data_IF_200077177881
#
_entry.id   IF_200077177881
#
_cell.length_a   1.000
_cell.length_b   1.000
_cell.length_c   1.000
_cell.angle_alpha   90.00
_cell.angle_beta   90.00
_cell.angle_gamma   90.00
#
_symmetry.space_group_name_H-M   'P 1'
#
loop_
_entity.id
_entity.type
_entity.pdbx_description
1 polymer ?
#
# COMPACT_ATOMS: atom_id res chain seq x y z
N UNK A 1 -26.33 -1.91 -0.41
CA UNK A 1 -26.92 -0.40 0.65
C UNK A 1 -25.81 -0.62 2.09
N UNK A 2 -25.78 0.26 3.12
CA UNK A 2 -25.86 0.16 4.23
C UNK A 2 -26.79 0.12 5.22
N UNK A 3 -26.33 -0.73 6.10
CA UNK A 3 -27.70 -1.28 7.22
C UNK A 3 -28.16 0.13 8.13
N UNK A 4 -27.40 1.26 8.21
CA UNK A 4 -27.59 2.33 9.08
C UNK A 4 -28.85 3.05 8.16
N UNK A 5 -28.92 2.60 6.87
CA UNK A 5 -30.28 3.76 5.93
C UNK A 5 -31.11 2.84 5.83
N UNK A 6 -31.48 2.01 6.51
CA UNK A 6 -32.64 0.80 6.01
C UNK A 6 -33.63 1.57 7.58
N UNK A 7 -35.07 1.43 6.70
CA UNK A 7 -36.17 1.86 7.51
C UNK A 7 -36.43 1.07 8.89
N UNK A 8 -37.36 1.49 9.60
CA UNK A 8 -38.00 0.47 10.32
C UNK A 8 -39.29 -0.47 10.25
N UNK A 9 -38.58 -1.80 10.27
CA UNK A 9 -39.44 -2.17 10.12
C UNK A 9 -38.90 -3.27 8.73
N UNK A 10 -38.32 -2.53 8.14
CA UNK A 10 -37.50 -3.42 6.53
C UNK A 10 -36.51 -4.63 7.48
N UNK A 11 -36.16 -5.77 6.23
CA UNK A 11 -35.26 -6.54 6.50
C UNK A 11 -34.37 -6.47 5.40
N UNK A 12 -33.17 -6.71 6.12
CA UNK A 12 -32.16 -7.23 4.66
C UNK A 12 -31.07 -8.45 4.83
N UNK A 13 -29.79 -8.68 4.13
CA UNK A 13 -29.20 -9.87 4.23
C UNK A 13 -27.47 -9.48 4.45
N UNK A 14 -27.13 -9.33 5.23
CA UNK A 14 -25.75 -9.09 5.61
C UNK A 14 -24.56 -9.59 4.41
N UNK A 15 -24.16 -8.63 3.66
CA UNK A 15 -22.93 -8.97 2.86
C UNK A 15 -21.71 -9.08 3.37
N UNK A 16 -21.60 -7.67 4.23
CA UNK A 16 -20.13 -7.96 5.21
C UNK A 16 -20.51 -7.04 5.81
N UNK A 17 -19.03 -6.91 6.88
CA UNK A 17 -19.10 -6.07 8.21
C UNK A 17 -17.25 -5.46 7.75
N UNK A 18 -17.71 -4.38 7.40
CA UNK A 18 -16.57 -3.11 7.20
C UNK A 18 -15.44 -3.04 8.72
N UNK A 19 -14.81 -1.69 8.89
CA UNK A 19 -13.95 -1.26 10.19
C UNK A 19 -12.79 -2.32 10.65
N UNK A 20 -12.46 -1.30 11.39
CA UNK A 20 -11.01 -2.19 11.99
C UNK A 20 -11.55 -2.82 13.29
N UNK A 21 -10.05 -4.08 13.41
CA UNK A 21 -9.50 -4.53 14.63
C UNK A 21 -10.86 -5.25 15.28
N UNK A 22 -11.05 -4.60 16.65
CA UNK A 22 -11.64 -5.12 18.02
C UNK A 22 -12.92 -5.13 17.55
N UNK A 23 -13.41 -3.79 17.08
CA UNK A 23 -15.07 -3.36 16.81
C UNK A 23 -15.45 -4.28 15.68
N UNK A 24 -14.88 -4.74 14.54
CA UNK A 24 -15.30 -5.86 13.72
C UNK A 24 -15.06 -7.09 14.43
N UNK A 25 -14.61 -7.34 14.95
CA UNK A 25 -14.30 -8.64 15.83
C UNK A 25 -15.49 -8.81 16.66
N UNK A 26 -15.54 -8.15 17.43
CA UNK A 26 -17.06 -8.23 18.49
C UNK A 26 -18.67 -8.01 17.68
N UNK A 27 -18.73 -7.34 16.41
CA UNK A 27 -19.51 -7.82 15.47
C UNK A 27 -19.81 -8.86 15.29
N UNK A 28 -19.03 -9.59 14.61
CA UNK A 28 -18.76 -10.86 13.71
C UNK A 28 -18.93 -11.70 15.40
N UNK A 29 -18.64 -11.77 16.43
CA UNK A 29 -19.16 -12.72 17.78
C UNK A 29 -20.25 -12.73 17.99
N UNK A 30 -21.42 -10.84 17.67
CA UNK A 30 -22.59 -10.97 18.40
C UNK A 30 -23.43 -11.25 17.13
N UNK A 31 -22.76 -12.48 15.49
CA UNK A 31 -23.61 -12.82 14.81
C UNK A 31 -23.84 -11.89 13.65
N UNK A 32 -23.40 -11.01 13.04
CA UNK A 32 -23.39 -9.53 11.97
C UNK A 32 -22.14 -10.77 11.50
N UNK A 33 -22.48 -11.39 10.48
CA UNK A 33 -21.91 -12.39 9.53
C UNK A 33 -22.88 -12.60 8.40
N UNK A 34 -21.97 -12.88 6.93
CA UNK A 34 -22.23 -12.72 5.80
C UNK A 34 -23.53 -13.54 5.98
N UNK A 35 -24.50 -13.64 5.00
CA UNK A 35 -25.47 -14.28 5.11
C UNK A 35 -26.98 -14.65 5.78
N UNK A 36 -26.61 -13.72 7.14
CA UNK A 36 -27.03 -13.66 8.36
C UNK A 36 -28.72 -12.62 7.63
N UNK A 37 -30.28 -13.18 8.08
CA UNK A 37 -31.00 -12.02 8.23
C UNK A 37 -30.86 -11.04 9.09
N UNK A 38 -31.13 -9.73 8.87
CA UNK A 38 -30.91 -8.62 10.10
C UNK A 38 -32.33 -7.82 9.72
N UNK A 39 -33.02 -7.44 10.80
CA UNK A 39 -34.27 -6.84 10.98
C UNK A 39 -33.89 -5.30 11.55
N UNK A 40 -34.33 -4.05 10.82
CA UNK A 40 -34.68 -3.01 12.01
C UNK A 40 -35.98 -2.98 12.56
N UNK A 41 -35.60 -2.74 14.37
CA UNK A 41 -36.73 -3.13 15.00
C UNK A 41 -37.55 -1.60 15.36
N UNK A 42 -36.66 -0.97 15.97
CA UNK A 42 -36.98 0.64 16.33
C UNK A 42 -35.59 1.62 16.09
N UNK A 43 -35.68 2.87 15.60
CA UNK A 43 -34.70 4.05 15.46
C UNK A 43 -35.18 4.39 17.13
N UNK A 44 -33.95 4.66 17.53
CA UNK A 44 -33.95 6.01 18.74
C UNK A 44 -34.86 6.91 18.25
N UNK A 45 -35.26 8.14 18.95
CA UNK A 45 -36.13 8.98 18.52
C UNK A 45 -35.64 10.13 18.34
N UNK A 46 -33.50 9.92 18.30
CA UNK A 46 -32.91 11.07 18.44
C UNK A 46 -32.03 10.18 16.74
N UNK A 47 -32.80 8.97 16.35
CA UNK A 47 -31.86 8.53 15.44
C UNK A 47 -30.57 7.53 15.41
N UNK A 48 -30.56 7.90 16.88
CA UNK A 48 -29.01 6.97 17.41
C UNK A 48 -29.41 6.45 19.22
N UNK A 49 -28.75 5.31 19.41
CA UNK A 49 -28.70 4.34 18.40
C UNK A 49 -30.21 3.54 17.65
N UNK A 50 -29.96 2.91 16.78
CA UNK A 50 -31.14 2.12 15.92
C UNK A 50 -30.90 0.07 16.89
N UNK A 51 -31.90 -0.35 17.06
CA UNK A 51 -32.12 -1.52 17.53
C UNK A 51 -32.35 -2.51 16.29
N UNK A 52 -31.73 -3.62 16.37
CA UNK A 52 -31.89 -4.85 15.24
C UNK A 52 -32.14 -5.74 15.69
N UNK A 53 -33.11 -7.02 15.05
CA UNK A 53 -33.30 -8.29 15.22
C UNK A 53 -32.25 -9.36 14.45
N UNK A 54 -31.21 -9.90 14.90
CA UNK A 54 -30.71 -11.04 14.41
C UNK A 54 -29.99 -12.06 15.13
N UNK A 55 -30.57 -13.32 14.28
CA UNK A 55 -29.94 -14.81 14.97
C UNK A 55 -30.97 -14.76 16.23
N UNK A 56 -32.47 -13.82 16.22
CA UNK A 56 -33.43 -14.55 16.99
C UNK A 56 -33.19 -13.40 18.39
N UNK A 57 -32.31 -12.68 18.69
CA UNK A 57 -32.22 -11.54 19.51
C UNK A 57 -32.22 -10.16 19.27
N UNK A 58 -32.24 -9.12 20.17
CA UNK A 58 -31.84 -7.79 19.19
C UNK A 58 -30.45 -7.06 20.42
N UNK A 59 -30.17 -5.96 19.60
CA UNK A 59 -28.77 -6.09 19.80
C UNK A 59 -29.26 -4.44 18.99
N UNK A 60 -28.36 -3.02 20.25
CA UNK A 60 -28.54 -1.71 19.49
C UNK A 60 -27.25 -1.47 19.19
N UNK A 61 -27.19 -1.21 18.16
CA UNK A 61 -25.98 -0.97 17.64
C UNK A 61 -25.91 1.57 17.17
N UNK A 62 -24.75 1.63 17.48
CA UNK A 62 -24.64 2.86 17.06
C UNK A 62 -24.91 3.15 15.37
N UNK A 63 -25.21 4.23 15.49
CA UNK A 63 -25.81 4.91 13.62
C UNK A 63 -24.41 4.64 13.05
N UNK A 64 -23.26 5.01 13.81
CA UNK A 64 -21.59 4.85 13.01
C UNK A 64 -21.32 3.81 12.76
N UNK A 65 -21.83 2.66 13.74
CA UNK A 65 -21.35 1.55 13.67
C UNK A 65 -22.14 0.70 12.80
N UNK A 66 -23.09 0.78 12.45
CA UNK A 66 -24.07 0.20 11.74
C UNK A 66 -23.72 0.63 10.08
N UNK A 67 -23.39 2.15 10.05
CA UNK A 67 -22.57 2.40 8.78
C UNK A 67 -21.57 1.16 8.17
N UNK A 68 -20.96 0.45 9.10
CA UNK A 68 -19.85 0.04 8.77
C UNK A 68 -20.04 -1.44 7.97
N UNK A 69 -21.47 -1.82 8.04
CA UNK A 69 -21.69 -3.38 7.93
C UNK A 69 -22.96 -2.94 6.16
N UNK A 70 -22.34 -3.48 5.31
CA UNK A 70 -22.96 -3.75 3.79
C UNK A 70 -24.38 -4.57 4.11
N UNK A 71 -24.84 -4.35 3.58
CA UNK A 71 -26.55 -5.12 3.12
C UNK A 71 -27.05 -5.06 1.92
N UNK A 72 -28.06 -5.65 1.66
CA UNK A 72 -29.18 -6.31 0.40
C UNK A 72 -30.22 -5.90 0.94
N UNK A 73 -31.00 -5.33 0.59
CA UNK A 73 -32.50 -5.15 0.34
C UNK A 73 -33.26 -6.30 0.38
N UNK A 74 -34.98 -6.16 0.79
CA UNK A 74 -35.60 -6.32 -0.20
C UNK A 74 -36.29 -5.92 -1.62
N UNK A 75 -35.70 -4.50 -1.79
CA UNK A 75 -35.83 -3.52 -2.99
C UNK A 75 -35.25 -4.49 -3.97
N UNK A 76 -33.64 -3.98 -3.18
CA UNK A 76 -32.98 -4.82 -4.78
C UNK A 76 -32.53 -5.97 -4.83
N UNK A 77 -32.97 -7.19 -4.38
CA UNK A 77 -33.52 -8.24 -4.41
C UNK A 77 -34.35 -8.38 -5.65
N UNK A 78 -36.06 -7.86 -4.90
CA UNK A 78 -36.91 -8.07 -6.22
C UNK A 78 -36.64 -7.24 -7.49
N UNK A 79 -35.90 -6.07 -7.46
CA UNK A 79 -35.54 -5.88 -8.78
C UNK A 79 -34.33 -6.72 -9.31
N UNK A 80 -34.06 -7.45 -8.83
CA UNK A 80 -32.69 -8.88 -9.56
C UNK A 80 -33.40 -10.11 -9.78
N UNK A 81 -35.25 -10.67 -9.30
CA UNK A 81 -35.73 -11.63 -9.36
C UNK A 81 -36.26 -11.17 -10.99
N UNK A 82 -36.16 -9.85 -11.27
CA UNK A 82 -36.30 -9.03 -12.73
C UNK A 82 -35.65 -9.04 -13.72
N UNK A 83 -34.11 -8.83 -13.20
CA UNK A 83 -33.34 -8.71 -14.00
C UNK A 83 -32.15 -9.69 -14.57
N UNK A 84 -32.26 -10.65 -13.36
CA UNK A 84 -31.34 -12.16 -13.59
C UNK A 84 -32.11 -12.91 -14.32
N UNK A 85 -31.61 -13.78 -14.97
CA UNK A 85 -31.53 -14.28 -15.88
C UNK A 85 -31.56 -15.84 -14.62
N UNK A 86 -30.97 -16.15 -13.84
CA UNK A 86 -31.23 -17.43 -12.84
C UNK A 86 -32.12 -17.33 -12.65
N UNK A 87 -32.46 -16.20 -11.46
CA UNK A 87 -33.44 -15.80 -11.03
C UNK A 87 -34.68 -15.82 -11.31
N UNK A 88 -35.07 -14.99 -12.44
CA UNK A 88 -36.27 -15.37 -13.04
C UNK A 88 -36.60 -17.42 -13.34
N UNK A 89 -35.46 -18.25 -13.79
CA UNK A 89 -35.67 -19.51 -13.70
C UNK A 89 -35.95 -20.36 -12.77
N UNK A 90 -36.35 -19.38 -11.71
CA UNK A 90 -37.21 -20.03 -9.95
C UNK A 90 -38.48 -20.59 -10.48
N UNK A 91 -38.67 -21.73 -10.07
CA UNK A 91 -39.91 -21.79 -10.20
C UNK A 91 -40.93 -21.46 -9.72
N UNK A 92 -41.66 -21.38 -10.67
CA UNK A 92 -42.73 -20.54 -10.42
C UNK A 92 -44.06 -20.51 -9.33
N UNK A 93 -44.27 -22.19 -9.03
CA UNK A 93 -44.89 -22.68 -7.89
C UNK A 93 -44.27 -22.66 -6.46
N UNK A 94 -43.34 -21.91 -6.66
CA UNK A 94 -42.78 -21.63 -4.90
C UNK A 94 -43.00 -20.22 -4.43
N UNK A 95 -43.50 -20.07 -3.40
CA UNK A 95 -44.03 -19.00 -2.92
C UNK A 95 -43.33 -18.02 -3.03
N UNK A 96 -44.00 -16.72 -2.87
CA UNK A 96 -43.18 -15.55 -3.33
C UNK A 96 -42.21 -15.09 -2.12
N UNK A 97 -42.89 -15.24 -0.73
CA UNK A 97 -41.31 -15.09 0.12
C UNK A 97 -40.42 -16.25 -0.04
N UNK A 98 -40.43 -17.26 -0.07
CA UNK A 98 -39.23 -18.53 -0.52
C UNK A 98 -38.29 -17.83 -2.03
N UNK A 99 -39.01 -17.03 -3.12
CA UNK A 99 -38.68 -16.50 -4.14
C UNK A 99 -37.88 -15.50 -3.83
N UNK A 100 -38.18 -14.55 -2.99
CA UNK A 100 -37.60 -13.26 -2.39
C UNK A 100 -36.27 -13.65 -1.41
N UNK A 101 -36.90 -14.64 -0.50
CA UNK A 101 -35.50 -15.21 0.15
C UNK A 101 -34.45 -15.45 -0.58
N UNK A 102 -34.64 -16.55 -1.61
CA UNK A 102 -33.41 -17.12 -2.41
C UNK A 102 -32.60 -15.85 -3.39
N UNK A 103 -33.60 -14.85 -3.84
CA UNK A 103 -33.08 -13.85 -4.37
C UNK A 103 -32.16 -12.58 -3.09
N UNK A 104 -32.61 -12.84 -2.19
CA UNK A 104 -31.85 -12.33 -1.25
C UNK A 104 -30.75 -12.80 -1.16
N UNK A 105 -30.44 -14.14 -0.54
CA UNK A 105 -29.53 -15.08 -0.79
C UNK A 105 -28.29 -15.19 -1.97
N UNK A 106 -28.99 -15.00 -2.75
CA UNK A 106 -28.05 -14.84 -4.24
C UNK A 106 -27.46 -13.74 -4.65
N UNK A 107 -28.42 -12.19 -4.24
CA UNK A 107 -27.76 -10.90 -4.85
C UNK A 107 -26.69 -10.80 -3.80
N UNK A 108 -27.01 -11.37 -2.24
CA UNK A 108 -26.38 -11.24 -1.39
C UNK A 108 -24.62 -12.09 -1.59
N UNK A 109 -24.65 -13.36 -2.05
CA UNK A 109 -23.61 -13.99 -2.19
C UNK A 109 -22.90 -13.42 -3.39
N UNK A 110 -23.03 -13.13 -4.54
CA UNK A 110 -22.98 -12.65 -5.96
C UNK A 110 -21.83 -11.50 -5.17
N UNK A 111 -22.56 -10.34 -4.22
CA UNK A 111 -21.77 -8.96 -3.96
C UNK A 111 -20.97 -9.49 -2.70
N UNK A 112 -21.14 -10.21 -2.16
CA UNK A 112 -20.12 -11.26 -1.49
C UNK A 112 -18.69 -11.37 -2.29
N UNK A 113 -18.65 -12.21 -3.19
CA UNK A 113 -17.72 -12.79 -4.61
C UNK A 113 -17.34 -12.11 -5.20
N UNK A 114 -17.51 -10.64 -4.96
CA UNK A 114 -16.67 -9.33 -5.53
C UNK A 114 -15.87 -8.97 -4.35
N UNK A 115 -14.72 -9.15 -4.27
CA UNK A 115 -13.74 -8.76 -3.63
C UNK A 115 -12.48 -7.81 -4.36
N UNK A 116 -12.24 -6.56 -3.50
CA UNK A 116 -11.36 -5.55 -3.94
C UNK A 116 -10.20 -5.53 -2.51
N UNK A 117 -9.40 -6.09 -3.84
CA UNK A 117 -7.80 -6.25 -3.31
C UNK A 117 -6.56 -4.51 -3.65
N UNK A 118 -6.33 -4.44 -2.70
CA UNK A 118 -4.89 -3.07 -2.60
C UNK A 118 -3.72 -4.00 -2.95
N UNK A 119 -3.12 -3.66 -4.31
CA UNK A 119 -1.55 -3.75 -4.16
C UNK A 119 -0.65 -2.12 -3.49
N UNK A 120 0.32 -2.76 -2.37
CA UNK A 120 0.96 -2.15 -2.09
C UNK A 120 2.11 -2.25 -2.04
N UNK A 121 3.36 -1.96 -2.24
CA UNK A 121 4.85 -2.24 -2.24
C UNK A 121 5.89 -0.68 -2.06
N UNK A 122 7.20 -0.96 -2.55
CA UNK A 122 8.45 -0.55 -2.63
C UNK A 122 8.09 -0.13 -3.93
N UNK A 123 8.95 0.88 -5.01
CA UNK A 123 9.08 1.27 -6.06
C UNK A 123 10.16 0.03 -6.03
N UNK A 124 9.93 -0.03 -7.59
CA UNK A 124 10.44 -1.45 -8.39
C UNK A 124 10.71 -2.77 -7.54
N UNK A 125 9.74 -2.90 -6.72
CA UNK A 125 9.32 -4.78 -6.58
C UNK A 125 9.04 -5.37 -7.42
N UNK A 126 8.58 -5.40 -8.37
CA UNK A 126 7.49 -6.25 -9.26
C UNK A 126 6.45 -6.05 -9.47
N UNK A 127 5.71 -4.50 -8.98
CA UNK A 127 4.10 -4.45 -8.27
C UNK A 127 3.15 -4.32 -9.34
N UNK A 128 3.78 -3.37 -10.43
CA UNK A 128 3.33 -3.39 -11.75
C UNK A 128 3.41 -4.45 -12.65
N UNK A 129 4.55 -5.61 -12.84
CA UNK A 129 4.05 -6.75 -13.66
C UNK A 129 3.43 -7.52 -12.80
N UNK A 130 3.61 -7.63 -11.29
CA UNK A 130 2.22 -8.63 -10.59
C UNK A 130 1.07 -8.33 -10.90
N UNK A 131 0.70 -6.58 -11.07
CA UNK A 131 -0.74 -6.23 -11.68
C UNK A 131 -0.87 -6.20 -13.24
N UNK A 132 -0.20 -7.04 -13.43
CA UNK A 132 -0.03 -6.82 -15.15
C UNK A 132 -0.73 -8.54 -15.59
N UNK A 133 0.26 -9.23 -14.69
CA UNK A 133 -0.27 -10.82 -15.11
C UNK A 133 -1.61 -11.05 -14.59
N UNK A 134 -1.79 -10.66 -13.40
CA UNK A 134 -2.86 -10.71 -12.79
C UNK A 134 -4.14 -10.23 -13.36
N UNK A 135 -3.87 -8.82 -13.62
CA UNK A 135 -5.03 -8.82 -14.63
C UNK A 135 -5.12 -9.02 -16.28
N UNK A 136 -4.39 -9.91 -16.79
CA UNK A 136 -4.46 -10.38 -17.98
C UNK A 136 -4.10 -9.40 -19.00
N UNK A 137 -3.41 -8.00 -18.22
CA UNK A 137 -3.72 -6.57 -19.29
C UNK A 137 -5.26 -6.26 -19.81
N UNK A 138 -5.99 -6.17 -19.48
CA UNK A 138 -7.39 -5.36 -19.13
C UNK A 138 -6.80 -4.23 -18.19
N UNK A 139 -6.56 -3.56 -18.31
CA UNK A 139 -5.98 -2.22 -17.23
C UNK A 139 -7.68 -1.00 -17.57
N UNK A 140 -7.77 -0.49 -16.67
CA UNK A 140 -8.43 1.26 -16.95
C UNK A 140 -7.36 1.54 -16.00
N UNK A 141 -7.10 2.69 -16.44
CA UNK A 141 -6.36 3.86 -15.76
C UNK A 141 -7.40 5.11 -15.22
N UNK A 142 -7.46 5.49 -13.73
CA UNK A 142 -8.39 6.07 -13.51
C UNK A 142 -7.71 7.42 -13.00
N UNK A 143 -8.13 8.54 -12.99
CA UNK A 143 -7.65 9.61 -12.06
C UNK A 143 -8.52 10.00 -10.65
N UNK A 144 -7.73 10.53 -10.05
CA UNK A 144 -8.52 10.80 -8.39
C UNK A 144 -8.02 12.32 -8.05
N UNK A 145 -9.44 12.53 -7.52
CA UNK A 145 -9.30 14.13 -6.87
C UNK A 145 -7.79 14.89 -6.49
N UNK A 146 -7.63 15.82 -7.28
CA UNK A 146 -6.63 16.99 -6.61
C UNK A 146 -5.19 16.41 -6.62
N UNK A 147 -4.65 14.87 -7.15
CA UNK A 147 -3.31 15.17 -7.34
C UNK A 147 -3.16 14.37 -8.31
N UNK A 148 -2.07 14.63 -8.85
CA UNK A 148 -1.68 13.41 -10.51
C UNK A 148 -1.34 12.07 -10.24
N UNK A 149 -1.77 11.76 -9.24
CA UNK A 149 -1.14 10.55 -8.82
C UNK A 149 -2.46 9.06 -9.28
N UNK A 150 -1.76 8.76 -10.23
CA UNK A 150 -2.83 7.61 -10.85
C UNK A 150 -2.63 6.20 -10.16
N UNK A 151 -4.04 5.47 -9.37
CA UNK A 151 -4.06 4.11 -9.34
C UNK A 151 -4.58 3.49 -10.66
N UNK A 152 -3.88 2.27 -10.68
CA UNK A 152 -4.12 1.59 -12.23
C UNK A 152 -5.50 0.36 -11.34
N UNK A 153 -6.60 0.15 -12.28
CA UNK A 153 -7.87 -0.47 -11.55
C UNK A 153 -7.80 -1.22 -12.65
N UNK A 154 -7.84 -3.15 -12.09
CA UNK A 154 -7.85 -4.25 -13.29
C UNK A 154 -8.88 -5.48 -12.16
N UNK A 155 -9.41 -5.44 -13.34
CA UNK A 155 -10.64 -7.24 -13.16
C UNK A 155 -10.60 -7.74 -13.69
N UNK A 156 -10.43 -9.00 -12.63
CA UNK A 156 -10.27 -10.66 -13.19
C UNK A 156 -11.28 -11.29 -12.76
N UNK A 157 -11.62 -12.33 -13.11
CA UNK A 157 -12.15 -13.58 -12.51
C UNK A 157 -11.28 -14.58 -12.29
N UNK A 158 -11.08 -15.22 -10.75
CA UNK A 158 -10.50 -16.39 -10.05
C UNK A 158 -11.37 -16.77 -9.32
N UNK A 159 -11.47 -18.47 -9.59
CA UNK A 159 -12.50 -18.89 -9.08
C UNK A 159 -13.80 -18.76 -9.21
N UNK A 160 -14.62 -18.68 -8.44
CA UNK A 160 -16.30 -17.72 -8.34
C UNK A 160 -16.24 -16.47 -7.88
N UNK A 161 -14.64 -15.98 -8.14
CA UNK A 161 -14.87 -14.61 -7.38
C UNK A 161 -14.40 -13.39 -8.44
N UNK A 162 -15.05 -12.36 -8.45
CA UNK A 162 -14.56 -11.03 -8.92
C UNK A 162 -13.54 -10.46 -8.07
N UNK A 163 -12.36 -10.17 -9.03
CA UNK A 163 -11.37 -9.49 -8.10
C UNK A 163 -11.25 -8.01 -8.85
N UNK A 164 -11.54 -7.30 -7.99
CA UNK A 164 -10.79 -5.93 -8.68
C UNK A 164 -9.90 -5.95 -7.47
N UNK A 165 -8.59 -5.17 -8.45
CA UNK A 165 -7.43 -5.07 -7.98
C UNK A 165 -6.67 -3.92 -8.25
N UNK A 166 -6.29 -2.74 -7.39
CA UNK A 166 -6.25 -1.39 -7.26
C UNK A 166 -4.21 -1.46 -7.35
N UNK A 167 -3.70 -0.87 -8.08
CA UNK A 167 -2.86 -0.29 -7.92
C UNK A 167 -2.23 0.53 -7.59
N UNK A 168 -1.79 0.61 -6.36
CA UNK A 168 -1.33 1.58 -5.62
C UNK A 168 0.19 2.17 -5.99
N UNK A 169 0.09 3.59 -6.16
CA UNK A 169 1.76 4.18 -6.16
C UNK A 169 2.91 3.35 -5.18
N UNK A 170 3.90 3.08 -5.79
CA UNK A 170 5.17 2.76 -4.93
C UNK A 170 5.43 3.18 -4.03
N UNK A 171 5.76 3.20 -2.55
CA UNK A 171 5.93 3.84 -1.99
C UNK A 171 6.80 2.87 -0.61
N UNK A 172 7.96 3.86 -0.08
CA UNK A 172 8.77 3.30 0.83
C UNK A 172 8.33 3.20 2.24
N UNK A 173 7.63 4.01 2.41
CA UNK A 173 6.90 4.44 3.99
C UNK A 173 5.56 4.84 3.60
N UNK A 174 4.09 4.82 4.65
CA UNK A 174 3.05 5.88 4.18
C UNK A 174 3.59 6.52 5.80
N UNK A 175 4.46 7.73 5.69
CA UNK A 175 4.69 8.72 6.38
C UNK A 175 4.03 10.26 5.92
N UNK A 176 3.94 11.13 6.01
CA UNK A 176 3.43 12.03 5.45
C UNK A 176 4.20 13.09 4.97
N UNK A 177 5.42 12.83 4.17
CA UNK A 177 6.38 13.18 3.61
C UNK A 177 6.12 14.04 2.00
N UNK A 178 5.70 12.99 1.41
CA UNK A 178 5.23 12.87 0.19
C UNK A 178 3.86 12.50 -0.36
N UNK A 179 3.55 13.16 -1.53
CA UNK A 179 1.92 13.06 -1.86
C UNK A 179 1.73 12.01 -2.27
N UNK A 180 2.41 10.89 -2.79
CA UNK A 180 2.36 9.80 -3.46
C UNK A 180 2.15 8.42 -2.00
N UNK A 181 3.03 8.56 -0.61
CA UNK A 181 2.67 8.59 0.83
C UNK A 181 1.55 8.98 1.29
N UNK A 182 0.98 9.62 1.17
CA UNK A 182 -0.48 10.44 1.50
C UNK A 182 -1.39 9.46 0.90
N UNK A 183 -1.05 9.42 -0.27
CA UNK A 183 -2.37 9.13 -1.16
C UNK A 183 -2.58 7.59 -1.23
N UNK A 184 -1.36 6.47 -0.87
CA UNK A 184 -1.44 5.35 -0.30
C UNK A 184 -2.31 5.28 1.03
N UNK A 185 -1.51 5.87 1.99
CA UNK A 185 -1.77 5.58 3.28
C UNK A 185 -3.46 6.43 3.04
N UNK A 186 -3.90 7.50 2.80
CA UNK A 186 -5.73 7.66 2.62
C UNK A 186 -6.72 7.02 2.06
N UNK A 187 -5.88 6.42 0.56
CA UNK A 187 -6.20 5.50 -0.01
C UNK A 187 -7.07 4.06 0.97
N UNK A 188 -6.06 3.35 1.37
CA UNK A 188 -5.87 2.13 2.72
C UNK A 188 -6.80 2.58 3.57
N UNK A 189 -7.34 3.97 3.88
CA UNK A 189 -8.05 4.29 5.34
C UNK A 189 -9.46 4.74 5.11
N UNK A 190 -9.26 5.18 3.61
CA UNK A 190 -10.83 5.64 3.41
C UNK A 190 -11.88 4.47 2.83
N UNK A 191 -10.72 4.17 1.25
CA UNK A 191 -11.53 2.85 0.57
C UNK A 191 -11.51 1.48 1.45
N UNK A 192 -10.91 1.02 2.31
CA UNK A 192 -11.00 0.28 3.15
C UNK A 192 -10.88 -1.05 2.14
N UNK A 193 -9.92 -1.49 1.38
CA UNK A 193 -9.77 -2.71 0.90
C UNK A 193 -9.81 -3.92 2.23
N UNK A 194 -10.79 -5.32 1.28
CA UNK A 194 -11.11 -6.44 1.67
C UNK A 194 -9.58 -6.71 2.06
N UNK A 195 -8.63 -7.28 1.02
CA UNK A 195 -7.60 -7.10 1.18
C UNK A 195 -6.24 -6.78 0.91
N UNK A 196 -5.52 -6.21 1.40
CA UNK A 196 -4.04 -5.67 0.80
C UNK A 196 -3.00 -6.52 0.54
N UNK A 197 -2.56 -6.79 -0.79
CA UNK A 197 -1.57 -7.59 -1.15
C UNK A 197 -0.09 -6.81 -0.91
N UNK A 198 0.56 -6.88 -0.17
CA UNK A 198 1.87 -6.44 0.03
C UNK A 198 2.95 -7.06 -0.80
N UNK A 199 3.53 -5.93 -1.68
CA UNK A 199 4.65 -7.07 -2.41
C UNK A 199 5.89 -6.61 -2.02
N UNK A 200 6.69 -7.58 -2.00
CA UNK A 200 7.90 -7.65 -1.29
C UNK A 200 9.03 -8.05 -2.09
N UNK A 201 10.06 -7.36 -2.66
CA UNK A 201 11.22 -7.53 -3.00
C UNK A 201 12.46 -8.63 -2.19
N UNK A 202 12.48 -9.93 -2.79
CA UNK A 202 12.90 -10.79 -1.83
C UNK A 202 14.19 -10.53 -2.06
N UNK A 203 14.88 -10.05 -2.81
CA UNK A 203 16.38 -9.37 -2.92
C UNK A 203 16.57 -8.48 -1.98
N UNK A 204 15.74 -7.46 -1.83
CA UNK A 204 16.37 -6.23 -0.24
C UNK A 204 14.86 -6.50 0.65
N UNK A 205 14.75 -7.87 1.07
CA UNK A 205 13.72 -8.05 2.37
C UNK A 205 13.37 -6.83 3.04
N UNK A 206 14.70 -6.78 4.09
CA UNK A 206 15.04 -6.08 5.03
C UNK A 206 14.45 -4.21 4.88
N UNK A 207 14.91 -4.02 3.51
CA UNK A 207 14.28 -2.79 3.30
C UNK A 207 12.75 -2.69 3.00
N UNK A 208 12.24 -3.71 2.33
CA UNK A 208 10.78 -3.87 2.40
C UNK A 208 10.04 -4.15 2.88
N UNK A 209 10.20 -4.83 4.37
CA UNK A 209 9.79 -4.64 5.70
C UNK A 209 9.53 -3.82 6.31
N UNK A 210 10.23 -2.64 6.12
CA UNK A 210 9.72 -1.12 6.82
C UNK A 210 8.21 -0.84 6.50
N UNK A 211 8.05 -0.90 5.29
CA UNK A 211 6.74 -0.45 4.36
C UNK A 211 6.03 -1.74 5.38
N UNK A 212 5.98 -2.99 5.75
CA UNK A 212 5.20 -3.58 6.15
C UNK A 212 5.02 -3.29 7.66
N UNK A 213 5.63 -3.16 8.57
CA UNK A 213 5.49 -3.06 9.88
C UNK A 213 4.41 -2.03 9.97
N UNK A 214 3.86 -0.95 8.87
CA UNK A 214 3.28 -0.04 9.07
C UNK A 214 2.27 -0.56 8.66
N UNK A 215 2.12 -1.32 8.04
CA UNK A 215 0.89 -1.60 7.38
C UNK A 215 0.04 -3.11 8.75
N UNK A 216 1.06 -3.31 9.09
CA UNK A 216 0.95 -4.12 10.63
C UNK A 216 0.39 -3.42 11.37
N UNK A 217 0.68 -2.06 11.85
CA UNK A 217 0.21 -1.19 12.45
C UNK A 217 -1.50 -0.39 12.15
N UNK A 218 -1.62 -0.45 11.06
CA UNK A 218 -2.35 -0.43 10.48
C UNK A 218 -3.89 -1.28 10.73
N UNK A 219 -3.67 -2.80 11.19
CA UNK A 219 -4.05 -3.21 11.73
C UNK A 219 -5.62 -3.45 9.91
N UNK A 220 -4.64 -3.96 9.20
CA UNK A 220 -4.90 -4.46 7.89
C UNK A 220 -5.47 -5.86 7.60
N UNK A 221 -5.77 -6.57 6.41
CA UNK A 221 -5.34 -7.90 6.42
C UNK A 221 -4.64 -7.82 5.25
N UNK A 222 -3.38 -7.51 5.39
CA UNK A 222 -2.23 -8.27 4.16
C UNK A 222 -1.98 -9.51 4.11
N UNK A 223 -1.91 -10.22 3.18
CA UNK A 223 -1.05 -11.37 1.92
C UNK A 223 0.43 -10.45 1.60
N UNK A 224 1.47 -11.23 2.26
CA UNK A 224 2.99 -11.02 1.43
C UNK A 224 3.18 -11.57 0.35
N UNK A 225 3.20 -10.95 -1.29
CA UNK A 225 3.55 -10.97 -2.28
C UNK A 225 5.16 -11.28 -2.13
N UNK A 226 5.84 -12.50 -1.81
CA UNK A 226 7.21 -12.16 -1.97
C UNK A 226 7.90 -12.43 -2.87
N UNK A 227 8.24 -10.98 -3.98
CA UNK A 227 8.25 -11.45 -5.36
C UNK A 227 9.89 -11.39 -5.17
N UNK A 228 10.28 -11.75 -6.72
CA UNK A 228 11.41 -11.95 -7.43
C UNK A 228 12.37 -13.03 -6.93
N UNK A 229 11.49 -14.06 -6.30
CA UNK A 229 11.61 -15.35 -5.72
C UNK A 229 13.16 -16.25 -6.11
N UNK A 230 12.52 -16.19 -7.49
CA UNK A 230 14.29 -17.02 -8.15
C UNK A 230 15.45 -16.21 -8.29
N UNK A 231 15.47 -14.83 -7.59
CA UNK A 231 16.16 -13.93 -7.98
C UNK A 231 16.95 -14.60 -6.25
N UNK A 232 16.44 -14.30 -5.16
CA UNK A 232 16.78 -15.14 -4.03
C UNK A 232 17.29 -16.31 -3.80
N UNK A 233 16.76 -17.95 -4.22
CA UNK A 233 17.23 -19.08 -4.96
C UNK A 233 18.54 -18.75 -5.62
N UNK A 234 18.31 -18.29 -6.43
CA UNK A 234 19.48 -18.31 -7.55
C UNK A 234 20.21 -17.48 -6.93
N UNK A 235 20.60 -16.78 -5.81
CA UNK A 235 21.83 -16.20 -4.95
C UNK A 235 21.98 -17.47 -4.22
N UNK A 236 21.37 -18.75 -3.83
CA UNK A 236 21.38 -19.91 -2.46
C UNK A 236 20.46 -19.60 -1.71
N UNK A 237 20.45 -18.31 -1.10
CA UNK A 237 19.70 -17.62 0.22
C UNK A 237 18.76 -18.75 0.40
N UNK A 238 18.44 -18.82 1.94
CA UNK A 238 17.11 -19.72 1.89
C UNK A 238 16.20 -18.61 3.17
N UNK A 239 14.73 -18.52 2.79
CA UNK A 239 13.87 -18.26 3.68
C UNK A 239 13.26 -19.26 4.08
N UNK A 240 12.73 -19.16 5.45
CA UNK A 240 11.37 -20.02 5.99
C UNK A 240 10.47 -18.73 6.05
N UNK A 241 9.63 -19.21 4.96
CA UNK A 241 8.18 -18.19 4.81
C UNK A 241 7.24 -18.35 5.74
N UNK A 242 7.05 -19.69 6.12
CA UNK A 242 6.09 -20.42 6.96
C UNK A 242 6.30 -19.42 8.61
N UNK A 243 7.46 -19.22 9.11
CA UNK A 243 7.95 -18.95 10.60
C UNK A 243 7.84 -17.37 10.01
N UNK A 244 8.43 -16.80 9.08
CA UNK A 244 8.44 -15.31 8.32
C UNK A 244 7.21 -14.69 8.83
N UNK A 245 5.99 -15.25 8.29
CA UNK A 245 4.68 -15.17 8.15
C UNK A 245 4.10 -15.21 9.53
N UNK A 246 4.48 -16.64 10.58
CA UNK A 246 4.08 -16.32 11.58
C UNK A 246 4.30 -15.14 12.53
N UNK A 247 5.85 -14.95 12.95
CA UNK A 247 6.15 -13.79 13.13
C UNK A 247 5.61 -12.35 12.64
N UNK A 248 5.32 -12.18 11.77
CA UNK A 248 4.68 -10.96 11.00
C UNK A 248 3.06 -10.97 11.19
N UNK A 249 2.65 -12.40 11.47
CA UNK A 249 1.09 -12.12 11.73
C UNK A 249 0.37 -12.17 10.23
N UNK A 250 0.84 -12.63 8.96
CA UNK A 250 0.72 -12.30 7.91
C UNK A 250 0.89 -13.46 6.86
N UNK A 251 0.20 -14.07 5.82
CA UNK A 251 0.99 -15.17 5.33
C UNK A 251 1.91 -14.40 3.96
N UNK A 252 3.16 -15.28 3.44
CA UNK A 252 4.04 -14.89 2.96
C UNK A 252 4.10 -16.19 1.89
N UNK A 253 3.48 -15.98 0.76
CA UNK A 253 3.29 -16.40 -0.38
C UNK A 253 4.87 -16.05 -1.30
N UNK A 254 5.89 -16.91 -1.92
CA UNK A 254 6.72 -16.78 -3.10
C UNK A 254 5.97 -16.53 -4.07
N UNK A 255 6.59 -15.77 -4.55
CA UNK A 255 6.18 -15.41 -5.88
C UNK A 255 6.83 -14.67 -7.03
N UNK A 256 7.18 -15.01 -8.44
CA UNK A 256 7.89 -14.39 -9.67
C UNK A 256 7.17 -13.95 -10.44
N UNK A 257 6.67 -12.90 -10.41
CA UNK A 257 5.64 -11.69 -11.59
C UNK A 257 6.47 -12.27 -12.49
N UNK A 258 7.27 -11.93 -13.37
CA UNK A 258 7.67 -12.10 -14.43
C UNK A 258 7.50 -13.82 -15.51
N UNK A 259 7.16 -14.21 -14.29
CA UNK A 259 6.56 -15.82 -15.42
C UNK A 259 5.30 -16.52 -14.69
N UNK A 260 5.28 -15.64 -13.32
CA UNK A 260 3.80 -16.12 -13.07
C UNK A 260 3.66 -17.15 -11.96
N UNK A 261 4.72 -17.69 -11.97
CA UNK A 261 5.29 -18.29 -10.58
C UNK A 261 4.07 -17.95 -9.14
N UNK A 262 3.40 -19.02 -8.41
CA UNK A 262 3.22 -18.03 -7.38
C UNK A 262 1.59 -17.33 -7.05
N UNK A 263 1.71 -16.78 -8.11
CA UNK A 263 0.56 -15.91 -8.17
C UNK A 263 -1.21 -16.41 -7.98
N UNK A 264 -1.26 -17.69 -8.65
CA UNK A 264 -2.29 -18.61 -8.08
C UNK A 264 -2.72 -18.57 -6.61
N UNK A 265 -1.52 -19.13 -6.55
CA UNK A 265 -1.31 -19.56 -5.04
C UNK A 265 -1.88 -18.69 -3.80
N UNK A 266 -1.20 -16.79 -4.58
CA UNK A 266 -1.07 -15.96 -3.81
C UNK A 266 -2.67 -15.31 -3.86
N UNK A 267 -3.27 -15.46 -4.62
CA UNK A 267 -4.73 -15.36 -4.57
C UNK A 267 -5.72 -15.93 -3.72
N UNK A 268 -5.50 -17.64 -4.09
CA UNK A 268 -6.25 -18.21 -2.97
C UNK A 268 -6.00 -17.78 -1.55
N UNK A 269 -4.53 -17.38 -1.34
CA UNK A 269 -4.60 -16.91 -0.30
C UNK A 269 -5.15 -15.98 -0.14
N UNK A 270 -5.53 -15.03 -0.74
CA UNK A 270 -6.19 -14.08 -0.89
C UNK A 270 -7.84 -13.92 -0.37
N UNK A 271 -8.59 -15.04 -1.08
CA UNK A 271 -9.74 -15.54 -0.68
C UNK A 271 -9.84 -15.81 0.53
N UNK A 272 -8.79 -17.12 0.97
CA UNK A 272 -8.33 -17.90 2.45
C UNK A 272 -8.92 -16.94 3.12
N UNK A 273 -7.92 -15.38 3.10
CA UNK A 273 -8.23 -14.31 4.28
C UNK A 273 -9.33 -13.74 3.96
N UNK A 274 -9.80 -13.59 2.68
CA UNK A 274 -11.41 -12.72 2.83
C UNK A 274 -12.08 -13.50 3.81
N UNK A 275 -11.87 -14.84 3.04
CA UNK A 275 -13.35 -15.65 3.56
C UNK A 275 -13.39 -16.05 5.40
N UNK A 276 -11.93 -15.92 6.29
CA UNK A 276 -12.06 -15.97 7.82
C UNK A 276 -11.86 -17.52 7.92
N UNK A 277 -11.28 -18.33 6.60
CA UNK A 277 -11.50 -19.64 7.17
C UNK A 277 -10.15 -20.02 7.49
N UNK A 278 -9.31 -19.46 8.07
CA UNK A 278 -7.70 -19.34 8.98
C UNK A 278 -7.57 -18.38 9.75
N UNK A 279 -7.66 -18.22 10.75
CA UNK A 279 -7.63 -17.28 11.56
C UNK A 279 -6.22 -17.48 12.87
N UNK A 280 -5.44 -18.11 11.64
CA UNK A 280 -3.68 -18.28 11.88
C UNK A 280 -2.85 -17.68 10.60
N UNK A 281 -3.46 -17.48 10.01
CA UNK A 281 -3.18 -16.76 8.72
C UNK A 281 -3.23 -15.36 8.99
N UNK A 282 -4.26 -14.58 9.16
CA UNK A 282 -4.51 -13.29 9.23
C UNK A 282 -4.71 -12.85 10.70
N UNK A 283 -3.37 -13.02 11.58
CA UNK A 283 -3.33 -12.58 12.89
C UNK A 283 -3.05 -10.97 13.08
N UNK A 284 -3.55 -10.42 13.65
CA UNK A 284 -3.46 -8.81 14.47
C UNK A 284 -2.03 -9.02 15.12
N UNK A 285 -1.05 -8.84 14.98
CA UNK A 285 0.18 -8.89 15.65
C UNK A 285 -0.09 -7.41 16.04
N UNK A 286 0.73 -7.14 17.47
CA UNK A 286 1.37 -5.69 17.80
C UNK A 286 3.09 -5.95 17.58
N UNK A 287 3.45 -4.97 16.62
CA UNK A 287 5.12 -4.87 17.08
C UNK A 287 5.32 -4.28 18.16
N UNK A 288 6.27 -4.80 18.88
CA UNK A 288 6.44 -4.61 20.41
C UNK A 288 7.66 -3.73 19.91
N UNK A 289 7.48 -2.16 20.66
CA UNK A 289 8.61 -0.81 19.78
C UNK A 289 9.93 -0.92 21.03
N UNK A 290 9.70 -2.25 22.13
CA UNK A 290 10.80 -2.33 23.02
C UNK A 290 10.12 -1.30 24.20
N UNK A 291 10.19 -1.52 25.74
CA UNK A 291 9.65 -1.44 26.59
C UNK A 291 9.29 0.19 26.70
N UNK A 292 10.60 0.97 26.68
CA UNK A 292 10.26 2.37 26.68
C UNK A 292 9.46 3.15 25.81
N UNK A 293 9.12 2.40 24.79
CA UNK A 293 8.45 3.05 23.58
C UNK A 293 7.00 2.43 24.10
N UNK A 294 6.93 1.24 24.17
CA UNK A 294 5.15 0.69 24.77
C UNK A 294 4.95 1.41 26.13
N UNK A 295 5.80 1.83 27.03
CA UNK A 295 4.98 2.57 27.81
C UNK A 295 4.98 3.93 27.77
N UNK A 296 5.62 4.45 26.55
CA UNK A 296 5.17 5.64 26.01
C UNK A 296 3.64 5.79 25.37
N UNK A 297 3.36 5.02 24.22
CA UNK A 297 2.04 4.46 23.75
C UNK A 297 1.35 3.86 24.60
N UNK A 298 1.14 3.51 26.06
CA UNK A 298 -0.02 3.12 26.92
C UNK A 298 -0.13 4.33 27.71
N UNK A 299 0.74 5.15 27.68
CA UNK A 299 0.59 7.02 28.34
C UNK A 299 -0.35 7.63 27.34
N UNK A 300 -0.06 7.67 26.58
CA UNK A 300 -0.45 8.62 25.57
C UNK A 300 -2.06 8.29 24.89
N UNK A 301 -2.39 6.68 24.48
CA UNK A 301 -3.36 5.92 23.87
C UNK A 301 -4.82 6.39 24.78
N UNK A 302 -4.96 6.20 25.95
CA UNK A 302 -5.96 6.36 26.70
C UNK A 302 -6.57 8.22 25.98
N UNK A 303 -6.13 9.25 26.13
CA UNK A 303 -6.11 10.25 26.16
C UNK A 303 -6.97 10.50 24.63
N UNK A 304 -6.24 9.77 23.80
CA UNK A 304 -6.36 9.63 22.16
C UNK A 304 -7.84 9.09 22.32
N UNK A 305 -8.02 7.99 22.77
CA UNK A 305 -9.34 7.37 22.90
C UNK A 305 -10.30 7.59 23.82
N UNK A 306 -10.26 8.50 24.50
CA UNK A 306 -11.13 9.21 24.66
C UNK A 306 -12.52 10.27 23.78
N UNK A 307 -11.66 10.19 22.71
CA UNK A 307 -12.16 10.53 21.15
C UNK A 307 -13.29 9.44 20.69
N UNK A 308 -14.20 9.49 21.09
CA UNK A 308 -15.12 8.15 20.49
C UNK A 308 -15.90 8.23 18.88
N UNK A 309 -15.36 9.70 18.48
CA UNK A 309 -15.69 9.73 16.88
C UNK A 309 -14.43 8.86 16.12
N UNK A 310 -12.88 9.34 16.96
CA UNK A 310 -11.68 8.92 16.50
C UNK A 310 -11.47 7.16 16.48
N UNK A 311 -12.04 7.07 17.26
CA UNK A 311 -12.44 5.41 17.98
C UNK A 311 -13.04 4.45 17.06
N UNK A 312 -13.83 5.24 16.63
CA UNK A 312 -14.89 4.66 15.70
C UNK A 312 -14.32 4.41 14.39
N UNK A 313 -13.72 5.09 13.45
CA UNK A 313 -12.70 4.84 12.64
C UNK A 313 -11.69 4.37 12.36
N UNK A 314 -10.48 4.70 13.44
CA UNK A 314 -9.31 4.06 13.47
C UNK A 314 -8.68 3.56 14.15
N UNK A 315 -7.83 3.16 14.45
CA UNK A 315 -6.90 2.06 15.50
C UNK A 315 -6.36 2.97 16.07
N UNK A 316 -7.30 3.21 17.26
CA UNK A 316 -6.47 4.13 18.71
C UNK A 316 -4.74 4.40 18.93
N UNK A 317 -4.57 2.82 18.86
CA UNK A 317 -2.96 2.72 18.83
C UNK A 317 -2.10 3.05 17.63
N UNK A 318 -2.84 3.06 16.74
CA UNK A 318 -2.29 3.38 15.31
C UNK A 318 -2.30 4.94 15.78
N UNK A 319 -3.20 5.59 15.79
CA UNK A 319 -2.87 7.22 15.86
C UNK A 319 -1.99 7.44 16.87
N UNK A 320 -1.84 6.92 18.05
CA UNK A 320 -0.91 7.06 19.23
C UNK A 320 0.69 6.78 18.69
N UNK A 321 1.13 5.81 18.24
CA UNK A 321 2.30 5.37 17.04
C UNK A 321 3.05 6.79 16.03
N UNK A 322 1.53 6.65 15.13
CA UNK A 322 2.22 8.28 14.11
C UNK A 322 2.18 9.89 15.18
N UNK A 323 1.24 9.50 16.06
CA UNK A 323 1.48 10.90 16.61
C UNK A 323 3.09 10.88 17.47
N UNK A 324 2.97 9.74 18.33
CA UNK A 324 4.66 9.71 18.53
C UNK A 324 5.97 10.08 17.49
N UNK A 325 5.53 9.34 16.78
CA UNK A 325 6.37 9.72 15.35
C UNK A 325 6.59 10.93 14.56
N UNK A 326 5.50 12.11 15.19
CA UNK A 326 5.81 13.52 14.54
C UNK A 326 4.72 13.56 13.55
N UNK A 327 4.17 12.62 13.16
CA UNK A 327 3.00 12.89 11.74
C UNK A 327 1.94 14.47 11.38
N UNK A 328 2.87 14.96 10.96
CA UNK A 328 1.97 16.02 10.24
C UNK A 328 0.52 16.19 10.36
N UNK A 329 -0.49 14.97 9.20
CA UNK A 329 -1.11 15.01 9.19
C UNK A 329 -2.34 14.12 10.32
N UNK A 330 -1.20 14.07 11.08
CA UNK A 330 -2.29 13.12 12.46
C UNK A 330 -2.38 13.87 13.27
N UNK A 331 -1.36 15.05 13.75
CA UNK A 331 -1.63 16.50 14.36
C UNK A 331 -2.25 17.24 14.19
N UNK A 332 -2.82 17.52 12.78
CA UNK A 332 -4.30 18.61 11.81
C UNK A 332 -5.24 17.59 12.20
N UNK A 333 -5.28 16.01 11.98
CA UNK A 333 -6.53 15.36 12.40
C UNK A 333 -7.28 15.68 14.52
N UNK A 334 -5.69 15.27 14.92
CA UNK A 334 -6.29 15.71 16.34
C UNK A 334 -6.66 16.66 16.44
N UNK A 335 -5.96 17.50 16.39
CA UNK A 335 -5.80 19.41 16.62
C UNK A 335 -7.82 19.66 15.92
N UNK A 336 -8.13 18.98 14.62
CA UNK A 336 -9.58 19.43 14.53
C UNK A 336 -10.57 18.43 14.92
N UNK A 337 -10.34 17.27 15.31
CA UNK A 337 -11.72 16.18 15.77
C UNK A 337 -11.22 16.05 17.78
N UNK A 338 -10.78 16.34 18.31
CA UNK A 338 -10.12 16.82 19.84
C UNK A 338 -10.81 17.83 20.39
N UNK A 339 -11.06 17.55 21.24
CA UNK A 339 -11.45 18.98 22.33
C UNK A 339 -10.60 18.95 23.83
N UNK A 340 -9.91 17.58 23.60
CA UNK A 340 -8.83 17.38 24.45
C UNK A 340 -7.36 17.43 24.39
N UNK A 341 -6.88 17.90 22.38
CA UNK A 341 -5.48 18.42 22.10
C UNK A 341 -4.74 18.72 23.66
N UNK A 342 -4.90 19.39 23.89
CA UNK A 342 -3.75 20.11 24.84
C UNK A 342 -3.10 18.71 26.02
N UNK A 343 -4.21 17.94 26.07
CA UNK A 343 -3.99 17.21 27.27
C UNK A 343 -3.21 15.72 26.47
N UNK A 344 -3.15 15.43 25.38
CA UNK A 344 -2.44 14.79 24.45
C UNK A 344 -1.45 15.55 24.00
N UNK A 345 -1.25 16.65 23.74
CA UNK A 345 0.11 17.50 23.84
C UNK A 345 1.28 17.67 24.44
N UNK A 346 0.45 17.54 25.45
CA UNK A 346 1.14 17.66 26.93
C UNK A 346 1.81 16.24 27.27
N UNK A 347 0.92 15.22 27.15
CA UNK A 347 1.36 13.83 27.41
C UNK A 347 2.70 13.44 26.10
N UNK A 348 2.76 13.67 24.94
CA UNK A 348 3.36 14.06 23.98
C UNK A 348 4.70 13.70 24.51
N UNK A 349 4.88 15.81 24.65
CA UNK A 349 5.76 16.19 25.40
C UNK A 349 6.97 15.45 26.48
N UNK A 350 5.61 15.08 27.65
CA UNK A 350 6.48 14.54 28.62
C UNK A 350 7.45 13.29 28.12
N UNK A 351 6.45 12.44 27.23
CA UNK A 351 7.23 11.33 26.45
C UNK A 351 8.85 11.57 25.45
N UNK A 352 8.84 12.33 25.26
CA UNK A 352 9.18 12.89 24.04
C UNK A 352 10.70 13.63 24.87
N UNK A 353 10.51 14.33 26.30
CA UNK A 353 11.37 14.57 27.13
C UNK A 353 11.94 13.42 27.73
N UNK A 354 11.18 12.36 28.44
CA UNK A 354 11.35 11.10 29.16
C UNK A 354 12.14 10.01 28.02
N UNK A 355 11.95 9.90 26.77
CA UNK A 355 13.15 9.27 25.93
C UNK A 355 13.79 9.97 25.46
N UNK A 356 14.17 11.27 25.26
CA UNK A 356 15.52 12.17 24.73
C UNK A 356 16.15 11.77 26.30
N UNK A 357 15.85 11.72 27.10
CA UNK A 357 17.05 12.03 28.50
C UNK A 357 17.55 10.17 28.67
N UNK A 358 16.44 9.17 28.32
CA UNK A 358 16.81 7.75 28.96
C UNK A 358 17.72 7.08 27.54
N UNK A 359 17.66 7.41 26.45
CA UNK A 359 17.72 6.82 24.87
C UNK A 359 18.50 7.89 24.58
N UNK A 360 19.05 9.10 24.51
CA UNK A 360 20.02 10.02 23.78
C UNK A 360 19.17 10.50 22.55
N UNK A 361 18.24 9.95 22.42
CA UNK A 361 17.74 10.26 20.59
C UNK A 361 16.30 11.00 20.69
N UNK A 362 16.01 11.18 19.46
CA UNK A 362 14.34 11.58 19.63
C UNK A 362 13.65 10.63 19.50
N UNK A 363 12.31 10.75 20.03
CA UNK A 363 11.01 9.89 19.28
C UNK A 363 10.79 9.34 18.61
N UNK A 364 11.39 9.89 17.49
CA UNK A 364 11.05 9.25 16.37
C UNK A 364 11.77 8.54 15.88
N UNK A 365 13.04 8.85 15.84
CA UNK A 365 14.30 8.39 15.61
C UNK A 365 14.28 6.78 16.54
N UNK A 366 13.98 7.45 17.66
CA UNK A 366 13.37 5.35 18.64
C UNK A 366 12.29 4.35 18.36
N UNK A 367 11.36 5.21 17.92
CA UNK A 367 10.33 3.98 17.04
C UNK A 367 11.09 3.74 15.53
N UNK A 368 11.30 4.83 15.02
CA UNK A 368 12.25 4.21 13.44
C UNK A 368 13.13 3.31 14.06
N UNK A 369 14.19 3.04 14.98
CA UNK A 369 15.11 2.11 15.36
C UNK A 369 14.57 1.21 15.96
N UNK A 370 13.61 1.13 16.58
CA UNK A 370 12.10 -0.07 17.08
C UNK A 370 11.84 -0.54 16.04
N UNK A 371 11.55 -0.11 15.34
CA UNK A 371 11.01 -0.71 13.60
C UNK A 371 11.74 -2.13 12.98
N UNK A 372 13.11 -1.34 12.85
CA UNK A 372 13.91 -1.72 12.30
C UNK A 372 15.00 -2.78 13.15
N UNK A 373 14.69 -2.83 14.26
CA UNK A 373 14.86 -3.90 15.36
C UNK A 373 14.18 -5.02 15.45
N UNK A 374 13.11 -4.99 15.05
CA UNK A 374 11.89 -5.92 14.90
C UNK A 374 12.44 -7.02 13.76
N UNK A 375 12.94 -6.11 12.54
CA UNK A 375 12.73 -6.56 10.68
C UNK A 375 13.84 -7.37 11.16
N UNK A 376 15.08 -7.08 11.78
CA UNK A 376 16.10 -7.69 11.84
C UNK A 376 15.87 -8.96 12.82
N UNK A 377 15.12 -8.75 13.92
CA UNK A 377 14.88 -9.80 14.89
C UNK A 377 14.35 -11.50 13.98
N UNK A 378 13.43 -11.07 13.10
CA UNK A 378 12.39 -11.36 12.25
C UNK A 378 13.10 -11.94 11.33
N UNK A 379 14.03 -10.95 10.67
CA UNK A 379 14.87 -12.24 9.30
C UNK A 379 16.24 -12.93 10.40
N UNK A 380 16.55 -12.50 11.15
CA UNK A 380 17.55 -13.31 12.30
C UNK A 380 16.99 -14.64 12.62
N UNK A 381 15.88 -15.17 12.43
CA UNK A 381 15.24 -16.52 12.78
C UNK A 381 15.32 -16.86 11.27
N UNK A 382 14.94 -16.50 10.26
CA UNK A 382 14.27 -16.83 9.44
C UNK A 382 14.97 -16.76 7.76
N UNK A 383 15.65 -15.77 7.80
CA UNK A 383 16.42 -15.93 6.78
C UNK A 383 18.27 -16.36 7.31
N UNK A 384 18.65 -17.19 6.06
CA UNK A 384 19.83 -17.79 5.99
C UNK A 384 20.70 -17.66 4.86
N UNK A 385 21.56 -16.10 4.75
CA UNK A 385 22.46 -16.06 3.51
C UNK A 385 23.11 -16.88 2.94
N UNK A 386 23.23 -16.90 2.04
CA UNK A 386 24.24 -17.79 1.47
C UNK A 386 25.45 -17.34 1.56
N UNK A 387 26.29 -18.16 2.30
CA UNK A 387 28.00 -17.90 2.06
C UNK A 387 28.82 -19.19 1.32
N UNK A 388 29.29 -18.33 0.33
CA UNK A 388 29.96 -18.93 -0.66
C UNK A 388 31.57 -19.43 0.15
N UNK A 389 32.05 -20.63 0.34
CA UNK A 389 33.00 -20.88 1.26
C UNK A 389 34.10 -20.71 0.47
N UNK A 390 34.34 -19.87 -0.62
CA UNK A 390 35.50 -19.27 -1.44
C UNK A 390 34.44 -18.14 -2.80
N UNK A 391 34.48 -17.13 -2.28
CA UNK A 391 34.13 -16.27 -3.34
C UNK A 391 34.61 -16.20 -4.78
N UNK A 392 33.99 -16.89 -5.82
CA UNK A 392 34.32 -16.25 -7.37
C UNK A 392 34.82 -15.18 -7.25
N UNK A 393 36.00 -14.53 -6.78
CA UNK A 393 36.20 -13.30 -7.46
C UNK A 393 35.57 -12.64 -8.93
N UNK A 394 34.71 -12.38 -8.84
CA UNK A 394 33.57 -11.83 -10.39
C UNK A 394 34.85 -11.24 -11.09
N UNK A 395 34.82 -10.65 -12.48
CA UNK A 395 35.38 -9.62 -12.79
C UNK A 395 35.70 -8.11 -12.66
N UNK A 396 33.94 -7.75 -11.75
CA UNK A 396 33.80 -6.80 -11.50
C UNK A 396 34.83 -6.84 -9.97
N UNK A 397 34.79 -7.64 -9.31
CA UNK A 397 35.40 -7.34 -8.01
C UNK A 397 36.62 -7.62 -8.23
N UNK A 398 37.46 -7.72 -9.13
CA UNK A 398 39.09 -7.67 -9.63
C UNK A 398 39.20 -6.14 -10.17
N UNK A 399 38.41 -5.83 -10.65
CA UNK A 399 38.06 -4.01 -10.97
C UNK A 399 37.99 -3.50 -9.71
N UNK A 400 37.23 -3.96 -9.28
CA UNK A 400 36.88 -2.62 -7.76
C UNK A 400 38.67 -2.68 -6.57
N UNK A 401 38.73 -4.58 -6.73
CA UNK A 401 40.43 -4.64 -6.15
C UNK A 401 41.15 -3.44 -6.34
N UNK A 402 41.67 -3.45 -7.47
CA UNK A 402 42.48 -2.71 -8.26
C UNK A 402 42.15 -0.94 -8.03
N UNK A 403 41.06 -0.38 -8.49
CA UNK A 403 40.50 0.23 -8.47
C UNK A 403 40.58 1.25 -7.40
N UNK A 404 40.48 0.50 -6.31
CA UNK A 404 39.72 1.03 -4.49
C UNK A 404 41.40 0.48 -3.60
N UNK A 405 41.82 0.09 -4.60
CA UNK A 405 43.32 0.24 -3.65
C UNK A 405 44.18 1.55 -3.39
N UNK A 406 44.11 1.63 -2.25
CA UNK A 406 44.62 3.12 -1.51
C UNK A 406 46.12 3.84 -2.06
N UNK A 407 46.86 2.65 -3.08
CA UNK A 407 47.70 3.02 -3.88
C UNK A 407 47.92 3.06 -5.35
N UNK A 408 46.66 2.74 -6.05
CA UNK A 408 46.37 2.38 -7.23
C UNK A 408 45.67 3.24 -8.05
N UNK A 409 44.81 3.60 -6.71
CA UNK A 409 43.64 4.36 -6.96
C UNK A 409 43.68 5.49 -7.41
N UNK A 410 45.06 6.39 -6.68
CA UNK A 410 45.05 7.35 -7.34
C UNK A 410 46.17 7.60 -8.91
N UNK A 411 46.91 6.96 -8.80
CA UNK A 411 47.11 6.55 -10.77
C UNK A 411 46.28 6.61 -11.84
N UNK A 412 45.45 5.11 -10.83
CA UNK A 412 44.03 5.06 -11.99
C UNK A 412 43.20 6.37 -12.23
N UNK A 413 42.77 6.71 -10.92
CA UNK A 413 42.07 8.29 -11.37
C UNK A 413 42.60 9.24 -12.55
N UNK A 414 43.59 9.62 -11.68
CA UNK A 414 44.78 10.67 -12.69
C UNK A 414 44.37 10.24 -14.24
N UNK A 415 44.80 8.78 -14.56
CA UNK A 415 44.61 8.45 -16.38
C UNK A 415 43.30 8.02 -16.53
N UNK A 416 42.07 8.08 -15.72
CA UNK A 416 40.95 8.12 -16.15
C UNK A 416 40.41 9.34 -16.17
N UNK A 417 40.81 10.65 -15.77
CA UNK A 417 40.68 12.21 -15.79
C UNK A 417 41.57 11.93 -17.04
N UNK A 418 42.62 11.50 -17.37
CA UNK A 418 42.96 11.84 -18.18
C UNK A 418 42.49 11.61 -19.77
N UNK A 419 42.38 10.48 -19.48
CA UNK A 419 41.54 9.87 -20.77
C UNK A 419 40.36 10.62 -21.53
N UNK A 420 39.44 10.97 -20.35
CA UNK A 420 38.18 11.50 -19.87
C UNK A 420 38.58 13.15 -20.70
N UNK A 421 39.29 13.46 -20.45
CA UNK A 421 39.74 15.18 -21.00
C UNK A 421 40.47 14.97 -22.32
N UNK A 422 41.16 14.04 -22.50
CA UNK A 422 42.08 13.64 -23.93
C UNK A 422 40.60 13.31 -24.87
N UNK A 423 39.87 12.79 -24.62
CA UNK A 423 38.56 12.15 -25.41
C UNK A 423 37.65 13.64 -25.50
N UNK A 424 37.29 13.91 -24.58
CA UNK A 424 36.73 14.83 -24.62
C UNK A 424 37.22 16.27 -25.64
N UNK A 425 38.54 16.57 -25.68
CA UNK A 425 39.58 17.29 -26.45
C UNK A 425 39.00 16.90 -28.26
N UNK A 426 39.23 15.91 -28.50
CA UNK A 426 39.93 15.10 -29.42
C UNK A 426 38.35 14.81 -30.16
N UNK A 427 38.03 14.57 -29.37
CA UNK A 427 36.41 13.47 -29.82
C UNK A 427 35.32 15.26 -30.40
N UNK A 428 35.85 16.51 -29.38
CA UNK A 428 35.22 17.05 -29.52
C UNK A 428 35.56 18.27 -30.54
N UNK A 429 36.98 17.93 -30.94
CA UNK A 429 37.20 18.87 -32.43
C UNK A 429 36.47 18.68 -33.16
N UNK A 430 36.12 17.08 -33.71
CA UNK A 430 35.59 16.62 -34.97
C UNK A 430 34.31 17.58 -35.31
N UNK A 431 33.29 17.78 -34.41
CA UNK A 431 32.24 18.77 -34.48
C UNK A 431 32.50 19.82 -34.03
N UNK A 432 33.40 20.36 -33.78
CA UNK A 432 33.94 22.37 -33.79
C UNK A 432 34.40 22.64 -35.42
N UNK A 433 35.31 21.17 -35.94
CA UNK A 433 35.97 21.52 -37.31
C UNK A 433 34.48 21.84 -38.29
N UNK A 434 33.24 20.36 -38.06
CA UNK A 434 32.35 20.69 -38.45
C UNK A 434 31.27 22.18 -38.56
N UNK A 435 31.14 22.52 -37.51
CA UNK A 435 30.79 23.21 -36.99
C UNK A 435 31.27 24.66 -37.79
N UNK A 436 32.66 25.31 -37.75
CA UNK A 436 33.43 26.40 -38.19
C UNK A 436 33.54 25.98 -39.70
N UNK A 437 33.49 24.47 -40.25
CA UNK A 437 33.25 24.53 -42.02
C UNK A 437 32.23 25.05 -42.28
N UNK A 438 30.75 24.60 -41.87
CA UNK A 438 29.42 24.72 -42.12
C UNK A 438 29.59 26.08 -41.58
N UNK A 439 30.00 27.01 -41.18
CA UNK A 439 30.11 28.44 -40.74
C UNK A 439 30.53 29.53 -41.69
N UNK A 440 31.49 29.05 -41.98
CA UNK A 440 33.00 29.18 -43.09
C UNK A 440 31.82 29.14 -44.55
N UNK A 441 31.48 28.14 -44.69
CA UNK A 441 30.92 27.66 -46.29
C UNK A 441 29.51 28.74 -46.05
N UNK A 442 28.64 28.66 -45.24
CA UNK A 442 27.69 29.80 -44.98
C UNK A 442 28.05 31.17 -45.23
N UNK A 443 29.38 32.05 -44.83
CA UNK A 443 29.73 33.02 -45.00
C UNK A 443 30.53 33.59 -46.54
N UNK A 444 30.84 32.54 -47.17
CA UNK A 444 31.25 32.38 -48.24
C UNK A 444 30.23 32.00 -49.40
N UNK A 445 28.86 31.81 -49.29
CA UNK A 445 27.73 31.71 -49.85
C UNK A 445 26.93 32.75 -49.49
N UNK A 446 26.83 33.45 -48.34
CA UNK A 446 25.79 34.98 -48.01
C UNK A 446 27.35 35.75 -48.84
N UNK A 447 28.58 35.83 -48.69
CA UNK A 447 29.36 36.93 -49.72
C UNK A 447 29.20 36.84 -51.37
N UNK A 448 28.46 35.54 -51.94
CA UNK A 448 28.48 35.84 -52.96
C UNK A 448 27.08 36.20 -53.48
N UNK A 449 26.07 36.12 -52.72
CA UNK A 449 24.99 36.90 -52.71
C UNK A 449 24.78 38.57 -52.69
N UNK A 450 25.73 39.16 -51.91
CA UNK A 450 25.68 40.40 -51.24
C UNK A 450 26.93 41.49 -52.49
N UNK A 451 26.24 42.39 -52.88
CA UNK A 451 27.20 43.28 -53.44
C UNK A 451 28.76 43.60 -52.97
N UNK A 452 29.28 44.55 -52.93
CA UNK A 452 30.36 44.64 -52.66
C UNK A 452 30.35 45.83 -51.67
N UNK A 453 30.71 46.14 -50.40
CA UNK A 453 30.69 47.15 -49.61
C UNK A 453 30.73 46.87 -48.06
N UNK A 454 30.15 47.89 -47.10
CA UNK A 454 30.58 47.69 -45.87
C UNK A 454 29.51 46.93 -45.33
N UNK A 455 28.16 47.03 -45.83
CA UNK A 455 27.41 45.69 -44.79
C UNK A 455 27.73 44.11 -45.15
N UNK A 456 28.71 44.29 -46.10
CA UNK A 456 29.11 42.37 -46.63
C UNK A 456 30.37 42.22 -45.69
N UNK A 457 31.10 42.88 -45.49
CA UNK A 457 32.10 42.91 -44.46
C UNK A 457 31.54 43.32 -42.93
N UNK A 458 30.36 43.61 -42.45
CA UNK A 458 29.50 43.54 -40.99
C UNK A 458 29.54 42.55 -40.86
N UNK A 459 28.59 41.42 -42.04
CA UNK A 459 27.95 40.19 -41.81
C UNK A 459 28.60 39.27 -42.26
N UNK A 460 29.39 39.19 -43.13
CA UNK A 460 30.59 37.74 -42.97
C UNK A 460 31.71 38.11 -42.45
N UNK A 461 32.07 39.36 -42.43
CA UNK A 461 33.40 38.61 -41.40
C UNK A 461 33.04 39.69 -39.82
N UNK A 462 32.10 40.13 -39.53
CA UNK A 462 31.36 40.97 -38.05
C UNK A 462 30.95 39.72 -37.43
N UNK A 463 29.81 39.49 -38.32
CA UNK A 463 28.76 38.54 -37.78
C UNK A 463 28.76 37.25 -37.78
N UNK A 464 28.82 36.58 -38.96
CA UNK A 464 29.10 35.04 -38.96
C UNK A 464 30.53 34.45 -38.82
N UNK A 465 31.22 35.09 -39.36
CA UNK A 465 32.89 34.85 -39.50
C UNK A 465 33.36 34.68 -37.37
N UNK A 466 32.24 35.58 -36.52
CA UNK A 466 32.26 35.75 -35.18
C UNK A 466 31.82 35.02 -34.45
N UNK A 467 30.99 34.06 -34.61
CA UNK A 467 30.00 32.96 -34.18
C UNK A 467 30.78 31.42 -34.12
#
# INVERSE_FOLDING_TARGET
MILADLATGEKAVIVRVHGHGSFRKRLIEMGFIQGKEIRVVLNAPLKDPIEYEIIGYKVSLRREEARQIEVVTEEEAREALVSDEHLQALPADLEETERLEKALAHVAEERHHNIRVALVGNPNCGKTSLFNIASGAHEHVGNYSGVTVDAKEGKFHFKDYDITLVDLPGTYSLSAYSPEELYVRKNLLETMPDVVVNVVDASNIERNLYLTTQLIDMNLRVVMALNMYDELRHKGDKLDTVQLGYLLGMPVCPTVSRSGEGISELFDTVIRIYEHQDPKLARHIHINHGAEIELGIKHVQPYIAHNEKLKAQYSTRYLTIKYLEGDKDIEKLLKKDCSNIQDIANARSDEQQRIQTLMGTSLESAIVDAKYAFIQGALAETYQRYQEERPRRTLTDRIDALVTNQWAAFPIFILLLWFIFWATFTIGQYPMDWIDAAVAWFGEKVASWMPDGWAKDLVVDGIIAGV
#
